data_IF_511286592417
#
_entry.id   IF_511286592417
#
_cell.length_a   1.000
_cell.length_b   1.000
_cell.length_c   1.000
_cell.angle_alpha   90.00
_cell.angle_beta   90.00
_cell.angle_gamma   90.00
#
_symmetry.space_group_name_H-M   'P 1'
#
loop_
_entity.id
_entity.type
_entity.pdbx_description
1 polymer ?
#
# COMPACT_ATOMS: atom_id res chain seq x y z
N UNK A 1 8.29 -29.88 23.34
CA UNK A 1 7.95 -29.35 22.47
C UNK A 1 8.58 -27.77 21.89
N UNK A 2 8.49 -27.32 21.42
CA UNK A 2 9.32 -25.96 21.31
C UNK A 2 8.37 -24.91 20.96
N UNK A 3 8.31 -24.07 21.95
CA UNK A 3 7.49 -22.96 21.91
C UNK A 3 8.43 -21.53 21.64
N UNK A 4 8.02 -20.52 20.84
CA UNK A 4 8.46 -19.39 20.51
C UNK A 4 7.73 -18.38 20.86
N UNK A 5 8.15 -17.20 21.63
CA UNK A 5 7.43 -16.25 21.87
C UNK A 5 8.13 -15.02 20.87
N UNK A 6 7.20 -14.64 19.74
CA UNK A 6 7.09 -13.28 19.31
C UNK A 6 6.92 -11.67 19.90
N UNK A 7 7.53 -11.05 19.99
CA UNK A 7 7.24 -9.54 20.83
C UNK A 7 7.80 -8.76 19.32
N UNK A 8 6.67 -8.24 18.72
CA UNK A 8 7.51 -7.53 17.61
C UNK A 8 6.34 -6.01 17.48
N UNK A 9 7.10 -5.33 16.96
CA UNK A 9 6.01 -4.40 16.29
C UNK A 9 4.99 -4.47 15.18
N UNK A 10 4.08 -3.67 15.28
CA UNK A 10 2.83 -4.40 13.89
C UNK A 10 3.69 -3.56 13.04
N UNK A 11 4.19 -2.24 12.89
CA UNK A 11 4.71 -1.43 11.85
C UNK A 11 5.96 -2.60 11.12
N UNK A 12 6.38 -3.83 11.03
CA UNK A 12 7.52 -4.04 11.18
C UNK A 12 7.77 -4.94 9.54
N UNK A 13 8.43 -4.59 9.01
CA UNK A 13 8.60 -5.11 7.18
C UNK A 13 7.40 -5.04 6.62
N UNK A 14 7.02 -6.14 5.39
CA UNK A 14 5.69 -6.63 5.00
C UNK A 14 4.68 -6.44 6.09
N UNK A 15 3.71 -6.05 5.81
CA UNK A 15 2.77 -5.81 6.75
C UNK A 15 1.26 -5.24 6.87
N UNK A 16 0.25 -5.30 7.27
CA UNK A 16 -1.75 -5.17 6.80
C UNK A 16 -1.62 -4.02 7.86
N UNK A 17 -2.05 -2.79 7.51
CA UNK A 17 -2.71 -1.81 8.58
C UNK A 17 -4.53 -1.93 7.90
N UNK A 18 -5.47 -2.14 8.34
CA UNK A 18 -6.66 -2.01 8.79
C UNK A 18 -7.57 -0.64 9.43
N UNK A 19 -8.42 -1.10 9.39
CA UNK A 19 -9.29 0.42 10.10
C UNK A 19 -9.10 0.31 11.20
N UNK A 20 -9.12 -0.56 12.26
CA UNK A 20 -8.48 -0.17 13.53
C UNK A 20 -7.60 0.39 13.87
N UNK A 21 -6.61 0.40 13.10
CA UNK A 21 -4.89 1.16 13.16
C UNK A 21 -5.35 2.72 13.37
N UNK A 22 -6.19 2.93 12.85
CA UNK A 22 -6.50 4.48 12.55
C UNK A 22 -7.71 5.27 13.64
N UNK A 23 -8.79 4.18 13.50
CA UNK A 23 -9.62 4.55 14.94
C UNK A 23 -10.33 3.50 15.59
N UNK A 24 -10.02 3.57 16.61
CA UNK A 24 -10.24 2.22 17.74
C UNK A 24 -11.90 1.73 17.64
N UNK A 25 -12.65 2.59 17.16
CA UNK A 25 -13.95 1.90 16.71
C UNK A 25 -14.04 1.34 15.36
N UNK A 26 -13.25 1.34 14.54
CA UNK A 26 -13.75 0.84 13.12
C UNK A 26 -12.83 -0.81 13.40
N UNK A 27 -13.13 -1.39 12.68
CA UNK A 27 -12.86 -2.89 12.70
C UNK A 27 -11.44 -3.40 12.47
N UNK A 28 -11.57 -4.26 13.35
CA UNK A 28 -10.12 -5.22 13.73
C UNK A 28 -9.58 -5.55 12.19
N UNK A 29 -8.43 -6.70 12.18
CA UNK A 29 -8.32 -7.49 11.05
C UNK A 29 -9.33 -8.50 11.57
N UNK A 30 -9.57 -9.00 12.60
CA UNK A 30 -10.23 -10.37 13.07
C UNK A 30 -11.96 -9.86 12.58
N UNK A 31 -12.12 -8.82 12.47
CA UNK A 31 -13.38 -8.38 11.82
C UNK A 31 -13.70 -8.21 10.69
N UNK A 32 -13.37 -7.81 9.63
CA UNK A 32 -12.93 -8.47 8.87
C UNK A 32 -13.33 -9.29 8.05
N UNK A 33 -14.03 -9.33 6.73
CA UNK A 33 -14.39 -10.58 5.87
C UNK A 33 -13.06 -11.42 5.55
N UNK A 34 -13.12 -12.28 5.17
CA UNK A 34 -11.84 -13.05 5.01
C UNK A 34 -11.80 -12.54 3.24
N UNK A 35 -13.16 -12.45 2.80
CA UNK A 35 -12.55 -11.79 1.05
C UNK A 35 -11.82 -10.49 0.77
N UNK A 36 -11.70 -9.84 2.37
CA UNK A 36 -10.67 -8.78 1.86
C UNK A 36 -9.15 -9.04 1.60
N UNK A 37 -8.60 -10.01 2.34
CA UNK A 37 -7.75 -10.71 2.36
C UNK A 37 -7.29 -11.65 0.84
N UNK A 38 -7.99 -11.81 0.07
CA UNK A 38 -7.95 -13.03 -1.11
C UNK A 38 -8.30 -12.12 -2.33
N UNK A 39 -7.91 -12.45 -3.59
CA UNK A 39 -8.95 -11.88 -4.90
C UNK A 39 -7.87 -11.82 -5.60
N UNK A 40 -8.52 -10.73 -7.23
CA UNK A 40 -7.69 -10.57 -8.08
C UNK A 40 -6.79 -9.34 -7.78
N UNK A 41 -5.73 -9.19 -7.99
CA UNK A 41 -4.68 -8.55 -7.59
C UNK A 41 -4.20 -8.18 -8.70
N UNK A 42 -4.25 -6.16 -9.02
CA UNK A 42 -3.40 -5.59 -10.08
C UNK A 42 -2.17 -4.68 -9.92
N UNK A 43 -1.06 -4.95 -10.50
CA UNK A 43 -0.03 -4.45 -10.17
C UNK A 43 0.28 -3.77 -11.30
N UNK A 44 1.03 -2.08 -10.43
CA UNK A 44 0.54 -0.53 -11.26
C UNK A 44 2.08 -0.58 -10.89
N UNK A 45 2.87 -0.94 -11.93
CA UNK A 45 4.61 -0.10 -11.94
C UNK A 45 4.74 1.54 -12.45
N UNK A 46 4.92 2.36 -11.94
CA UNK A 46 4.78 4.12 -12.78
C UNK A 46 6.04 4.16 -13.02
N UNK A 47 7.04 2.76 -12.97
CA UNK A 47 8.44 3.08 -13.56
C UNK A 47 9.38 4.53 -13.04
N UNK A 48 9.35 5.34 -14.36
CA UNK A 48 9.53 6.72 -14.28
C UNK A 48 8.67 7.81 -14.91
N UNK A 49 7.88 7.52 -15.27
CA UNK A 49 6.07 8.04 -15.88
C UNK A 49 5.55 8.85 -14.86
N UNK A 50 5.94 9.53 -13.74
CA UNK A 50 5.77 10.23 -12.94
C UNK A 50 7.06 11.10 -11.99
N UNK A 51 7.32 12.25 -11.94
CA UNK A 51 8.64 12.68 -11.74
C UNK A 51 8.93 11.91 -10.10
N UNK A 52 10.48 11.92 -9.83
CA UNK A 52 11.05 11.27 -8.46
C UNK A 52 10.52 12.86 -7.63
N UNK A 53 10.26 11.78 -6.10
CA UNK A 53 9.68 12.66 -5.39
C UNK A 53 8.50 13.64 -5.39
N UNK A 54 7.44 13.23 -5.86
CA UNK A 54 6.45 13.88 -6.47
C UNK A 54 4.85 12.76 -5.93
N UNK A 55 4.06 13.33 -6.36
CA UNK A 55 2.72 12.63 -5.72
C UNK A 55 2.23 12.35 -6.63
N UNK A 56 1.56 10.75 -6.64
CA UNK A 56 0.62 10.09 -7.78
C UNK A 56 -0.81 10.19 -7.51
N UNK A 57 -0.74 11.18 -8.82
CA UNK A 57 -1.99 12.15 -9.45
C UNK A 57 -3.03 11.04 -9.95
N UNK A 58 -4.50 11.24 -9.64
CA UNK A 58 -5.70 10.65 -9.95
C UNK A 58 -5.13 10.59 -11.69
N UNK A 59 -5.20 11.56 -12.53
CA UNK A 59 -4.27 11.59 -13.78
C UNK A 59 -3.40 10.63 -14.17
N UNK A 60 -2.60 10.35 -13.42
CA UNK A 60 -1.56 9.15 -13.56
C UNK A 60 -2.29 7.51 -13.55
N UNK A 61 -3.00 7.64 -11.95
CA UNK A 61 -4.04 6.22 -12.14
C UNK A 61 -4.67 5.69 -13.00
N UNK A 62 -5.61 7.07 -13.50
CA UNK A 62 -6.58 7.07 -15.11
C UNK A 62 -5.77 6.44 -16.12
N UNK A 63 -4.50 6.99 -16.09
CA UNK A 63 -3.42 6.37 -17.62
C UNK A 63 -2.56 4.69 -17.47
N UNK A 64 -2.36 4.62 -15.89
CA UNK A 64 -1.37 3.31 -15.51
C UNK A 64 -2.57 2.29 -15.13
N UNK A 65 -3.32 3.19 -14.27
CA UNK A 65 -4.24 1.73 -13.50
C UNK A 65 -5.58 1.29 -14.12
N UNK A 66 -5.92 1.98 -15.57
CA UNK A 66 -7.04 1.53 -16.23
C UNK A 66 -7.72 0.28 -16.28
N UNK A 67 -6.80 -0.72 -16.06
CA UNK A 67 -7.29 -2.05 -15.78
C UNK A 67 -7.69 -2.35 -14.36
N UNK A 68 -8.13 -1.36 -13.39
CA UNK A 68 -8.70 -2.01 -12.40
C UNK A 68 -9.76 -1.68 -12.10
N UNK A 69 -10.67 -2.54 -11.14
CA UNK A 69 -12.10 -2.92 -11.00
C UNK A 69 -12.66 -3.05 -10.14
N UNK A 70 -13.56 -2.82 -9.47
CA UNK A 70 -14.10 -2.82 -7.89
C UNK A 70 -13.64 -4.28 -7.42
N UNK A 71 -13.78 -4.24 -6.23
CA UNK A 71 -13.28 -5.26 -5.71
C UNK A 71 -11.96 -5.65 -6.13
N UNK A 72 -10.94 -5.44 -6.40
CA UNK A 72 -9.43 -5.20 -6.69
C UNK A 72 -8.55 -5.10 -5.43
N UNK A 73 -7.54 -5.83 -5.33
CA UNK A 73 -6.05 -5.64 -4.45
C UNK A 73 -5.16 -4.83 -5.86
N UNK A 74 -4.86 -3.59 -5.01
CA UNK A 74 -3.69 -2.71 -6.21
C UNK A 74 -3.07 -2.80 -5.37
N UNK A 75 -1.71 -2.80 -6.35
CA UNK A 75 -0.57 -3.01 -5.47
C UNK A 75 0.64 -1.97 -6.80
N UNK A 76 0.72 -0.40 -5.85
CA UNK A 76 1.41 0.72 -6.64
C UNK A 76 2.80 0.38 -6.47
N UNK A 77 3.64 0.77 -7.32
CA UNK A 77 5.27 0.46 -7.34
C UNK A 77 6.13 1.74 -8.32
N UNK A 78 6.98 1.98 -7.94
CA UNK A 78 8.22 2.69 -9.38
C UNK A 78 9.60 2.31 -8.94
N UNK A 79 10.33 2.67 -9.76
CA UNK A 79 11.43 2.41 -10.35
C UNK A 79 12.59 3.00 -8.93
N UNK A 80 12.25 4.33 -8.20
CA UNK A 80 12.32 5.07 -7.21
C UNK A 80 13.06 4.65 -5.75
N UNK A 81 12.99 3.36 -5.39
CA UNK A 81 13.09 2.60 -4.59
C UNK A 81 14.03 3.30 -3.62
N UNK A 82 13.88 3.07 -2.76
CA UNK A 82 14.70 3.21 -1.11
C UNK A 82 16.04 2.36 -0.81
N UNK A 83 17.28 2.70 -1.10
CA UNK A 83 18.29 1.92 -0.90
C UNK A 83 18.28 1.77 0.71
N UNK A 84 18.64 0.03 1.00
CA UNK A 84 18.21 -0.51 2.32
C UNK A 84 19.23 0.43 3.48
N UNK A 85 18.37 0.47 4.45
CA UNK A 85 18.96 1.33 5.61
C UNK A 85 20.47 1.33 5.80
N UNK A 86 21.46 1.49 5.37
CA UNK A 86 23.07 1.49 6.03
C UNK A 86 23.32 2.77 7.30
N UNK A 87 24.02 2.76 7.73
CA UNK A 87 24.66 3.89 8.55
C UNK A 87 24.69 5.07 7.57
N UNK A 88 25.17 4.91 6.09
CA UNK A 88 25.35 6.02 5.30
C UNK A 88 24.18 6.23 4.50
N UNK A 89 23.53 5.98 4.84
CA UNK A 89 22.05 6.39 3.83
C UNK A 89 21.23 7.67 4.61
N UNK A 90 21.81 8.27 5.78
CA UNK A 90 20.60 9.12 6.17
C UNK A 90 21.07 10.21 5.06
N UNK A 91 21.30 10.51 3.98
CA UNK A 91 21.95 11.69 3.24
C UNK A 91 21.44 11.22 1.91
N UNK A 92 20.86 10.11 1.87
CA UNK A 92 19.94 10.20 0.54
C UNK A 92 18.60 10.68 0.36
N UNK A 93 18.71 11.63 -0.63
CA UNK A 93 17.06 12.52 -0.99
C UNK A 93 16.11 11.26 -0.86
N UNK A 94 15.28 10.92 -0.41
CA UNK A 94 13.89 10.21 -0.57
C UNK A 94 13.45 10.57 -2.55
N UNK A 95 13.58 9.63 -3.28
CA UNK A 95 13.17 9.63 -4.56
C UNK A 95 11.78 9.04 -5.04
N UNK A 96 11.04 8.38 -3.96
CA UNK A 96 9.82 7.78 -4.13
C UNK A 96 8.66 8.63 -4.38
N UNK A 97 8.15 8.10 -4.91
CA UNK A 97 6.54 8.34 -5.22
C UNK A 97 5.70 8.40 -3.93
N UNK A 98 4.62 9.61 -3.67
CA UNK A 98 3.66 9.76 -2.59
C UNK A 98 2.33 9.46 -3.15
N UNK A 99 1.81 9.33 -2.30
CA UNK A 99 0.29 9.50 -2.19
C UNK A 99 -0.18 10.34 -1.24
N UNK A 100 -1.62 10.80 -1.36
CA UNK A 100 -2.03 11.84 -0.77
C UNK A 100 -3.74 11.56 -0.81
N UNK A 101 -4.82 12.75 -0.33
CA UNK A 101 -6.07 12.09 -0.56
C UNK A 101 -6.86 12.58 -1.57
N UNK A 102 -6.19 12.70 -2.59
CA UNK A 102 -6.66 12.53 -4.46
C UNK A 102 -6.77 11.42 -4.78
N UNK A 103 -5.37 10.92 -4.31
CA UNK A 103 -5.12 9.38 -4.61
C UNK A 103 -5.63 8.39 -4.11
N UNK A 104 -6.05 8.83 -2.38
CA UNK A 104 -7.19 7.82 -1.82
C UNK A 104 -8.24 7.95 -2.33
N UNK A 105 -8.82 9.40 -2.80
CA UNK A 105 -10.48 9.60 -2.91
C UNK A 105 -9.94 8.45 -4.45
N UNK A 106 -9.29 7.80 -4.97
CA UNK A 106 -9.51 8.05 -6.97
C UNK A 106 -9.39 6.25 -6.13
N UNK A 107 -8.84 5.57 -5.51
CA UNK A 107 -8.99 4.10 -4.65
C UNK A 107 -10.33 3.91 -4.39
N UNK A 108 -10.73 4.77 -3.67
CA UNK A 108 -12.32 5.18 -2.92
C UNK A 108 -13.35 4.85 -4.18
N UNK A 109 -13.17 5.69 -5.08
CA UNK A 109 -14.47 5.67 -6.19
C UNK A 109 -13.88 4.60 -6.56
N UNK A 110 -12.67 3.90 -6.86
CA UNK A 110 -12.71 2.98 -7.74
C UNK A 110 -13.02 1.68 -6.88
N UNK A 111 -13.43 1.63 -5.95
CA UNK A 111 -14.11 0.71 -4.43
C UNK A 111 -13.04 -0.46 -4.51
N UNK A 112 -11.82 -0.40 -4.60
CA UNK A 112 -10.96 -1.42 -4.27
C UNK A 112 -10.72 -1.58 -2.94
N UNK A 113 -10.45 -3.18 -2.62
CA UNK A 113 -10.66 -3.33 -0.65
C UNK A 113 -9.29 -3.51 -0.52
N UNK A 114 -8.02 -3.30 -1.04
CA UNK A 114 -6.84 -3.20 -0.92
C UNK A 114 -5.60 -2.15 -1.45
N UNK A 115 -5.05 -1.72 -1.02
CA UNK A 115 -3.39 -1.03 -1.43
C UNK A 115 -2.59 -1.76 -1.02
N UNK A 116 -1.79 -1.96 -1.60
CA UNK A 116 -0.67 -2.35 -1.32
C UNK A 116 0.52 -1.32 -1.97
N UNK A 117 1.51 -1.28 -1.21
CA UNK A 117 2.68 -0.33 -1.63
C UNK A 117 4.09 -0.90 -1.51
N UNK A 118 4.74 -1.03 -2.99
CA UNK A 118 6.10 -1.37 -3.06
C UNK A 118 7.26 -0.53 -2.76
N UNK A 119 8.15 -0.59 -2.42
CA UNK A 119 9.34 0.09 -1.94
C UNK A 119 9.83 1.16 -2.56
N UNK A 120 9.26 1.61 -3.98
CA UNK A 120 9.28 3.02 -4.48
C UNK A 120 8.40 3.93 -4.40
N UNK A 121 6.95 3.89 -3.55
CA UNK A 121 5.43 4.44 -3.21
C UNK A 121 6.13 4.17 -1.43
N UNK A 122 5.91 5.75 -0.88
CA UNK A 122 5.60 5.87 0.16
C UNK A 122 4.39 6.84 0.53
N UNK A 123 3.88 6.12 1.93
CA UNK A 123 2.40 6.92 2.45
C UNK A 123 2.63 7.90 3.90
N UNK A 124 4.33 7.69 4.07
CA UNK A 124 4.65 8.27 4.92
C UNK A 124 5.38 9.87 4.14
N UNK A 125 4.85 10.97 4.00
CA UNK A 125 5.72 12.01 3.39
C UNK A 125 5.29 12.88 4.46
N UNK A 126 4.38 13.47 4.77
CA UNK A 126 3.94 14.23 6.11
C UNK A 126 2.61 14.48 6.34
N UNK A 127 2.08 14.67 7.50
CA UNK A 127 0.72 15.13 7.90
C UNK A 127 -0.27 15.40 7.13
N UNK A 128 -0.31 16.03 5.98
CA UNK A 128 -0.82 16.71 5.04
C UNK A 128 -1.46 15.98 3.94
N UNK A 129 -0.70 14.82 4.07
CA UNK A 129 -1.04 13.59 2.99
C UNK A 129 -1.27 12.57 3.57
N UNK A 130 -0.70 12.29 4.76
CA UNK A 130 -0.75 10.60 5.19
C UNK A 130 -2.21 10.41 6.02
N UNK A 131 -2.98 11.84 6.43
CA UNK A 131 -3.59 11.51 7.62
C UNK A 131 -5.67 11.71 6.60
N UNK A 132 -5.07 12.34 5.26
CA UNK A 132 -6.51 12.42 4.68
C UNK A 132 -6.35 10.88 3.67
N UNK A 133 -5.44 10.36 3.69
CA UNK A 133 -4.81 9.39 2.97
C UNK A 133 -5.86 7.95 3.60
N UNK A 134 -4.80 8.14 4.80
CA UNK A 134 -5.54 6.99 6.19
C UNK A 134 -7.47 7.25 6.10
N UNK A 135 -8.04 8.78 6.48
CA UNK A 135 -9.25 9.25 7.13
C UNK A 135 -10.10 8.36 5.96
N UNK A 136 -9.82 8.35 4.84
CA UNK A 136 -10.99 7.86 3.30
C UNK A 136 -10.75 6.66 3.29
N UNK A 137 -9.39 5.60 3.25
CA UNK A 137 -9.16 4.75 2.91
C UNK A 137 -9.55 3.76 4.27
N UNK A 138 -9.44 3.95 4.63
CA UNK A 138 -10.00 3.00 6.22
C UNK A 138 -11.15 3.03 6.85
N UNK A 139 -11.61 4.71 6.53
CA UNK A 139 -13.30 4.50 6.84
C UNK A 139 -14.31 3.74 5.95
N UNK A 140 -13.56 3.41 4.66
CA UNK A 140 -14.61 2.56 3.71
C UNK A 140 -14.01 0.72 4.05
N UNK A 141 -13.13 0.36 5.00
CA UNK A 141 -12.39 -0.59 4.78
C UNK A 141 -11.34 -1.09 3.79
N UNK A 142 -11.02 0.12 3.50
CA UNK A 142 -10.22 -0.83 2.33
C UNK A 142 -8.63 -0.55 3.21
N UNK A 143 -7.89 -1.61 3.32
CA UNK A 143 -6.97 -2.16 3.87
C UNK A 143 -5.69 -1.76 3.15
N UNK A 144 -4.46 -1.25 3.86
CA UNK A 144 -3.17 -1.46 3.19
C UNK A 144 -2.23 -2.61 3.36
N UNK A 145 -1.90 -2.59 2.40
CA UNK A 145 -0.24 -4.14 2.51
C UNK A 145 1.13 -2.76 2.12
N UNK A 146 1.60 -2.92 3.18
CA UNK A 146 2.94 -1.75 3.38
C UNK A 146 4.55 -2.87 2.97
N UNK A 147 5.41 -1.96 2.90
CA UNK A 147 6.64 -2.54 2.22
C UNK A 147 6.70 -4.18 1.83
N UNK A 148 5.60 -4.18 0.85
CA UNK A 148 5.78 -5.40 -0.18
C UNK A 148 7.29 -5.27 -1.20
N UNK A 149 7.89 -6.42 -1.32
CA UNK A 149 9.10 -6.40 -1.87
C UNK A 149 9.09 -8.05 -2.93
N UNK A 150 10.22 -7.57 -3.51
CA UNK A 150 10.26 -8.03 -5.12
C UNK A 150 9.29 -8.67 -5.73
N UNK A 151 8.81 -7.11 -6.32
CA UNK A 151 7.57 -7.47 -7.20
C UNK A 151 7.92 -7.19 -8.41
N UNK A 152 9.60 -6.97 -8.94
CA UNK A 152 9.77 -6.79 -10.21
C UNK A 152 10.23 -8.70 -10.81
N UNK A 153 9.59 -9.54 -10.14
CA UNK A 153 9.77 -11.14 -10.14
C UNK A 153 8.04 -11.21 -10.51
N UNK A 154 7.14 -10.22 -10.45
CA UNK A 154 5.34 -10.80 -11.10
C UNK A 154 6.36 -10.86 -12.70
N UNK A 155 5.65 -11.97 -12.92
CA UNK A 155 5.43 -12.04 -14.50
C UNK A 155 4.39 -11.52 -15.07
N UNK A 156 3.20 -10.99 -14.69
CA UNK A 156 1.89 -10.45 -14.70
C UNK A 156 1.55 -9.55 -14.34
N UNK A 157 0.74 -8.54 -14.74
CA UNK A 157 0.36 -7.12 -13.94
C UNK A 157 -0.76 -7.79 -13.21
N UNK A 158 -1.96 -8.67 -14.03
CA UNK A 158 -3.09 -9.30 -12.95
C UNK A 158 -2.70 -10.82 -12.56
N UNK A 159 -3.08 -11.13 -11.21
CA UNK A 159 -2.70 -12.21 -10.69
C UNK A 159 -3.71 -12.48 -10.08
N UNK A 160 -4.07 -13.67 -9.29
CA UNK A 160 -4.69 -13.83 -7.62
C UNK A 160 -3.78 -13.68 -6.57
N UNK A 161 -3.99 -13.39 -5.19
CA UNK A 161 -3.45 -12.81 -4.39
C UNK A 161 -4.02 -13.08 -3.24
N UNK A 162 -3.95 -13.72 -2.36
CA UNK A 162 -3.83 -13.86 -0.70
C UNK A 162 -2.77 -13.49 0.01
N UNK A 163 -2.94 -12.94 1.04
CA UNK A 163 -2.39 -12.48 2.29
C UNK A 163 -3.06 -12.77 3.52
N UNK A 164 -2.19 -13.20 4.41
CA UNK A 164 -2.75 -13.65 5.86
C UNK A 164 -1.81 -12.71 6.98
N UNK A 165 -2.60 -12.08 7.16
CA UNK A 165 -2.14 -11.30 8.96
C UNK A 165 -2.65 -11.70 9.76
N UNK A 166 -1.81 -11.96 10.56
CA UNK A 166 -2.38 -12.19 11.99
C UNK A 166 -3.40 -11.37 12.97
N UNK A 167 -4.34 -12.06 13.66
CA UNK A 167 -5.11 -10.85 14.53
C UNK A 167 -4.47 -10.04 15.37
#
# INVERSE_FOLDING_TARGET
DFHTNIDIMSHLGTHCECPYHHDDNWPSVAELPLSTFLGRAVYVDFKETVAPNSHITAADLDREANMVREGDIVIIDSSYKLTPFTKDTNTEIDKRLFVNGETAKWFSDHKVKCVGFGDGVSIENCNEDVKPFHDILLAENIVFLEVLRNLELLEKNIFFMSYSPLP
#
